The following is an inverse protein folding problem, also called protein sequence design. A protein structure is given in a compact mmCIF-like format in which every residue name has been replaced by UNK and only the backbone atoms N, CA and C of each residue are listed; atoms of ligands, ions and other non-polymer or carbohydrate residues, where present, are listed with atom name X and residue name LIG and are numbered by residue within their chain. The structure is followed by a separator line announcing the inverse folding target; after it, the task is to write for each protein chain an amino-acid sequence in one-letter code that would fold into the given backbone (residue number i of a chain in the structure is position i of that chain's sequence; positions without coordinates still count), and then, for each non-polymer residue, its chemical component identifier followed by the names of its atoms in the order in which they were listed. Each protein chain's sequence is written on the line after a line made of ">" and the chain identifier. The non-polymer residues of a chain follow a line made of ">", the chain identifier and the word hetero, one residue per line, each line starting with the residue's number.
data_IF_757208124586
#
_entry.id   IF_757208124586
#
_cell.length_a   1.000
_cell.length_b   1.000
_cell.length_c   1.000
_cell.angle_alpha   90.00
_cell.angle_beta   90.00
_cell.angle_gamma   90.00
#
_symmetry.space_group_name_H-M   'P 1'
#
loop_
_entity.id
_entity.type
_entity.pdbx_description
1 polymer ?
#
# COMPACT_ATOMS: atom_id res chain seq x y z
N UNK A 1 3.54 -5.04 24.86
CA UNK A 1 2.72 -3.54 24.59
C UNK A 1 1.80 -3.96 24.60
N UNK A 2 0.47 -2.83 25.15
CA UNK A 2 -1.25 -3.23 24.84
C UNK A 2 -1.96 -2.68 23.95
N UNK A 3 -1.98 -2.73 23.10
CA UNK A 3 -3.01 -2.04 21.98
C UNK A 3 -3.93 -1.38 22.66
N UNK A 4 -4.05 0.23 22.13
CA UNK A 4 -4.87 1.40 22.72
C UNK A 4 -5.97 1.69 21.66
N UNK A 5 -7.00 0.82 21.88
CA UNK A 5 -8.02 0.73 21.24
C UNK A 5 -8.86 1.91 20.99
N UNK A 6 -9.07 2.62 22.45
CA UNK A 6 -9.72 3.71 23.11
C UNK A 6 -9.09 4.97 21.98
N UNK A 7 -7.52 4.88 22.44
CA UNK A 7 -6.55 5.83 21.70
C UNK A 7 -7.39 6.12 20.33
N UNK A 8 -6.82 4.84 19.88
CA UNK A 8 -7.18 4.76 17.95
C UNK A 8 -8.68 5.39 18.10
N UNK A 9 -9.72 4.92 18.46
CA UNK A 9 -11.07 6.27 18.45
C UNK A 9 -10.84 6.81 18.35
N UNK A 10 -10.48 8.00 19.19
CA UNK A 10 -10.16 9.18 20.16
C UNK A 10 -9.84 9.83 18.97
N UNK A 11 -8.65 9.21 17.93
CA UNK A 11 -7.63 9.60 16.89
C UNK A 11 -8.90 9.46 15.41
N UNK A 12 -9.28 8.63 14.95
CA UNK A 12 -10.10 8.06 13.68
C UNK A 12 -11.12 8.44 13.92
N UNK A 13 -12.35 9.13 14.85
CA UNK A 13 -13.55 9.55 15.29
C UNK A 13 -14.92 8.58 14.28
N UNK A 14 -14.63 7.43 14.13
CA UNK A 14 -15.49 6.37 13.15
C UNK A 14 -16.54 6.85 13.43
N UNK A 15 -17.42 6.89 14.79
CA UNK A 15 -18.96 7.65 14.99
C UNK A 15 -18.75 8.90 14.50
N UNK A 16 -18.49 10.00 14.28
CA UNK A 16 -18.45 11.12 13.08
C UNK A 16 -18.38 10.98 11.88
N UNK A 17 -18.26 9.65 11.34
CA UNK A 17 -18.15 9.81 9.93
C UNK A 17 -19.35 8.97 9.54
N UNK A 18 -21.07 9.36 8.99
CA UNK A 18 -21.63 9.33 8.72
C UNK A 18 -21.65 9.11 7.09
N UNK A 19 -21.53 10.10 6.57
CA UNK A 19 -21.31 9.96 4.75
C UNK A 19 -20.69 9.37 3.87
N UNK A 20 -21.14 9.06 3.08
CA UNK A 20 -20.03 8.36 1.99
C UNK A 20 -18.99 9.55 1.57
N UNK A 21 -17.53 8.95 1.15
CA UNK A 21 -16.70 9.68 1.28
C UNK A 21 -16.71 9.33 -0.19
N UNK A 22 -16.07 10.83 -0.45
CA UNK A 22 -16.30 10.78 -2.43
C UNK A 22 -14.08 11.07 -2.62
N UNK A 23 -13.94 10.18 -3.66
CA UNK A 23 -12.25 10.96 -3.49
C UNK A 23 -11.90 11.96 -4.21
N UNK A 24 -11.11 12.31 -3.52
CA UNK A 24 -10.82 13.54 -4.26
C UNK A 24 -10.28 13.52 -6.08
N UNK A 25 -10.61 14.97 -6.12
CA UNK A 25 -10.22 14.65 -8.13
C UNK A 25 -8.80 14.29 -8.03
N UNK A 26 -8.57 14.31 -9.22
CA UNK A 26 -7.13 13.17 -9.81
C UNK A 26 -5.92 14.94 -9.46
N UNK A 27 -6.55 15.96 -10.25
CA UNK A 27 -5.42 17.15 -9.71
C UNK A 27 -5.41 17.71 -8.40
N UNK A 28 -5.86 17.01 -7.43
CA UNK A 28 -5.74 17.25 -5.55
C UNK A 28 -4.97 15.90 -5.46
N UNK A 29 -4.82 14.80 -6.30
CA UNK A 29 -4.09 13.75 -5.54
C UNK A 29 -2.45 13.24 -5.49
N UNK A 30 -1.61 13.86 -4.67
CA UNK A 30 -0.35 13.45 -5.11
C UNK A 30 -0.04 12.29 -6.10
N UNK A 31 0.92 13.25 -7.15
CA UNK A 31 1.71 12.11 -8.28
C UNK A 31 2.96 12.21 -8.14
N UNK A 32 3.34 10.85 -8.72
CA UNK A 32 4.87 10.59 -8.34
C UNK A 32 6.04 11.92 -9.16
N UNK A 33 5.21 12.44 -10.31
CA UNK A 33 5.62 13.30 -11.05
C UNK A 33 6.11 14.69 -10.28
N UNK A 34 6.14 14.75 -8.79
CA UNK A 34 6.16 15.61 -8.11
C UNK A 34 7.89 15.78 -7.81
N UNK A 35 8.40 14.32 -8.02
CA UNK A 35 9.51 14.61 -7.43
C UNK A 35 10.54 15.05 -8.68
N UNK A 36 11.53 15.65 -8.19
CA UNK A 36 12.65 16.28 -8.78
C UNK A 36 13.81 14.97 -8.92
N UNK A 37 14.35 14.64 -10.00
CA UNK A 37 15.28 13.64 -10.58
C UNK A 37 16.58 13.86 -9.51
N UNK A 38 16.55 14.91 -9.46
CA UNK A 38 17.81 15.09 -8.78
C UNK A 38 18.10 14.80 -6.57
N UNK A 39 16.79 14.46 -6.00
CA UNK A 39 16.38 14.56 -4.77
C UNK A 39 16.18 12.59 -4.75
N UNK A 40 17.09 12.66 -3.54
CA UNK A 40 16.83 11.04 -2.93
C UNK A 40 15.61 10.63 -3.19
N UNK A 41 15.20 9.87 -3.42
CA UNK A 41 13.47 9.40 -2.75
C UNK A 41 13.35 8.24 -1.92
N UNK A 42 12.56 8.32 -1.00
CA UNK A 42 12.50 7.20 0.03
C UNK A 42 10.94 5.98 0.22
N UNK A 43 10.59 5.53 -0.45
CA UNK A 43 9.26 5.40 -0.81
C UNK A 43 9.23 3.51 -0.23
N UNK A 44 7.25 3.58 -0.07
CA UNK A 44 7.45 2.19 0.41
C UNK A 44 6.47 1.91 -1.16
N UNK A 45 6.58 0.57 -1.36
CA UNK A 45 5.59 0.17 -2.28
C UNK A 45 4.21 -0.30 -1.87
N UNK A 46 3.18 -0.16 -2.48
CA UNK A 46 2.31 -1.49 -2.64
C UNK A 46 2.21 -2.13 -3.44
N UNK A 47 1.93 -3.42 -3.02
CA UNK A 47 1.46 -4.53 -4.07
C UNK A 47 1.26 -4.54 -5.53
N UNK A 48 0.81 -3.26 -5.71
CA UNK A 48 0.15 -3.19 -7.12
C UNK A 48 1.23 -3.03 -8.12
N UNK A 49 2.68 -2.08 -7.32
CA UNK A 49 3.86 -1.61 -8.02
C UNK A 49 4.70 -3.16 -8.33
N UNK A 50 4.93 -4.00 -7.36
CA UNK A 50 5.65 -5.05 -7.15
C UNK A 50 4.44 -5.54 -8.72
N UNK A 51 3.63 -6.28 -9.01
CA UNK A 51 2.99 -6.81 -10.08
C UNK A 51 2.88 -6.22 -11.38
N UNK A 52 2.66 -4.83 -11.33
CA UNK A 52 2.96 -4.06 -12.24
C UNK A 52 4.34 -3.81 -13.04
N UNK A 53 5.46 -3.52 -11.86
CA UNK A 53 7.06 -3.74 -12.08
C UNK A 53 7.04 -5.84 -12.89
N UNK A 54 6.84 -6.33 -12.37
CA UNK A 54 6.82 -7.57 -12.68
C UNK A 54 6.40 -7.81 -14.41
N UNK A 55 5.13 -7.15 -14.59
CA UNK A 55 4.50 -7.77 -15.74
C UNK A 55 4.66 -6.51 -17.51
N UNK A 56 5.43 -5.38 -16.53
CA UNK A 56 6.17 -4.62 -17.72
C UNK A 56 5.36 -3.66 -17.79
N UNK A 57 4.01 -3.26 -16.57
CA UNK A 57 3.05 -1.69 -17.09
C UNK A 57 3.42 -0.41 -16.33
N UNK A 58 4.14 -0.73 -15.83
CA UNK A 58 5.00 1.28 -15.33
C UNK A 58 5.25 1.64 -16.20
N UNK A 59 5.08 3.16 -16.51
CA UNK A 59 5.87 4.06 -17.54
C UNK A 59 7.52 3.85 -17.23
N UNK A 60 7.89 4.14 -17.96
CA UNK A 60 9.77 4.08 -18.32
C UNK A 60 10.22 4.86 -17.26
N UNK A 61 9.44 6.11 -17.21
CA UNK A 61 10.12 7.16 -15.64
C UNK A 61 9.97 6.60 -14.61
N UNK A 62 8.48 6.22 -14.16
CA UNK A 62 8.44 5.67 -13.02
C UNK A 62 9.26 4.46 -12.20
N UNK A 63 9.91 3.79 -13.66
CA UNK A 63 10.67 2.72 -13.44
C UNK A 63 12.22 2.50 -13.03
N UNK A 64 12.54 3.80 -14.25
CA UNK A 64 13.72 5.00 -13.52
C UNK A 64 14.11 5.53 -12.05
N UNK A 65 12.93 6.12 -11.98
CA UNK A 65 12.85 6.62 -10.55
C UNK A 65 12.82 5.37 -9.76
N UNK A 66 11.91 4.47 -9.44
CA UNK A 66 12.39 3.07 -8.67
C UNK A 66 13.26 2.61 -8.33
N UNK A 67 14.28 2.55 -9.21
CA UNK A 67 15.40 1.97 -9.61
C UNK A 67 16.54 2.67 -8.79
N UNK A 68 16.34 3.99 -8.80
CA UNK A 68 17.04 4.98 -7.82
C UNK A 68 16.73 5.30 -6.68
N UNK A 69 15.36 5.22 -6.48
CA UNK A 69 14.92 5.51 -4.90
C UNK A 69 14.91 4.43 -3.62
N UNK A 70 15.49 4.83 -2.52
CA UNK A 70 15.46 4.29 -1.30
C UNK A 70 14.14 3.07 -0.88
N UNK A 71 13.50 2.21 -1.37
CA UNK A 71 12.98 1.45 -1.41
C UNK A 71 12.73 0.58 0.19
N UNK A 72 11.26 1.19 0.54
CA UNK A 72 10.97 0.37 2.19
C UNK A 72 9.81 -0.99 1.70
N UNK A 73 9.98 -2.06 2.19
CA UNK A 73 8.78 -3.08 2.13
C UNK A 73 8.00 -3.29 3.33
N UNK A 74 6.99 -3.09 2.59
CA UNK A 74 5.41 -3.83 4.11
C UNK A 74 5.64 -4.92 4.07
N UNK A 75 5.98 -5.91 5.01
CA UNK A 75 5.52 -7.25 5.11
C UNK A 75 4.17 -7.82 4.62
N UNK A 76 3.23 -7.03 4.72
CA UNK A 76 1.82 -7.60 4.28
C UNK A 76 2.08 -7.14 2.94
N UNK A 77 2.67 -6.17 2.32
CA UNK A 77 2.89 -6.66 1.01
C UNK A 77 3.15 -7.81 0.00
N UNK A 78 4.38 -8.25 0.90
CA UNK A 78 5.14 -9.45 0.68
C UNK A 78 4.08 -10.75 0.84
N UNK A 79 3.40 -10.43 1.92
CA UNK A 79 2.47 -11.74 2.46
C UNK A 79 1.10 -11.75 0.88
N UNK A 80 1.11 -10.83 0.51
CA UNK A 80 0.10 -10.88 -0.74
C UNK A 80 0.64 -11.18 -1.90
N UNK A 81 2.38 -10.56 -2.05
CA UNK A 81 2.74 -11.68 -2.95
C UNK A 81 3.20 -12.69 -3.30
N UNK A 82 3.41 -13.27 -1.86
CA UNK A 82 3.55 -14.89 -1.58
C UNK A 82 1.99 -15.52 -1.60
N UNK A 83 0.66 -15.15 -1.69
CA UNK A 83 -0.45 -15.22 -1.68
C UNK A 83 -0.43 -15.42 -3.06
N UNK A 84 0.13 -14.62 -4.06
CA UNK A 84 -0.17 -14.65 -5.58
C UNK A 84 0.34 -16.03 -5.84
N UNK A 85 1.90 -15.46 -5.35
CA UNK A 85 2.52 -17.13 -5.98
C UNK A 85 1.96 -18.67 -5.72
N UNK A 86 1.70 -18.84 -4.33
CA UNK A 86 1.03 -20.11 -3.91
C UNK A 86 -0.58 -20.54 -4.52
N UNK A 87 -1.28 -19.29 -5.24
CA UNK A 87 -2.29 -19.40 -5.81
C UNK A 87 -1.91 -19.16 -7.57
N UNK A 88 -0.70 -19.67 -7.97
CA UNK A 88 -0.26 -19.72 -8.68
C UNK A 88 -0.92 -21.20 -9.66
N UNK A 89 -0.87 -21.60 -11.02
CA UNK A 89 -0.86 -22.70 -11.47
C UNK A 89 0.72 -23.27 -11.22
N UNK A 90 0.74 -24.29 -10.79
CA UNK A 90 2.04 -24.64 -10.84
C UNK A 90 2.84 -25.84 -11.68
N UNK A 91 1.46 -26.18 -12.71
CA UNK A 91 1.93 -26.59 -13.96
C UNK A 91 1.32 -26.07 -15.18
N UNK A 92 1.55 -24.50 -14.74
CA UNK A 92 1.47 -23.81 -16.18
C UNK A 92 2.81 -23.42 -16.83
N UNK A 93 3.33 -22.70 -17.90
CA UNK A 93 4.19 -22.45 -18.64
C UNK A 93 4.88 -21.72 -17.88
N UNK A 94 4.50 -20.49 -16.97
CA UNK A 94 5.04 -19.49 -16.22
C UNK A 94 5.23 -19.68 -14.95
N UNK A 95 4.79 -21.03 -14.28
CA UNK A 95 5.28 -20.76 -12.83
C UNK A 95 6.84 -20.72 -12.80
N UNK A 96 7.52 -21.83 -13.17
CA UNK A 96 9.46 -21.59 -12.84
C UNK A 96 9.58 -19.44 -12.83
N UNK A 97 9.15 -18.90 -14.05
CA UNK A 97 9.33 -18.00 -14.10
C UNK A 97 9.30 -16.81 -12.93
N UNK A 98 7.54 -17.18 -12.59
CA UNK A 98 7.04 -16.53 -12.00
C UNK A 98 7.11 -16.87 -10.55
N UNK A 99 7.56 -17.73 -9.62
CA UNK A 99 8.14 -18.30 -8.73
C UNK A 99 9.56 -17.51 -8.37
N UNK A 100 10.43 -17.73 -9.36
CA UNK A 100 12.01 -17.18 -9.65
C UNK A 100 11.90 -16.03 -9.52
N UNK A 101 11.06 -15.44 -10.28
CA UNK A 101 11.33 -13.57 -9.97
C UNK A 101 10.66 -13.35 -8.41
N UNK A 102 10.01 -13.64 -7.78
CA UNK A 102 9.39 -13.67 -6.54
C UNK A 102 10.22 -14.01 -5.21
N UNK A 103 11.50 -15.07 -5.77
CA UNK A 103 12.28 -15.30 -5.31
C UNK A 103 13.31 -14.46 -4.81
N UNK A 104 13.71 -14.23 -6.14
CA UNK A 104 15.16 -13.11 -6.32
C UNK A 104 14.35 -12.24 -5.77
N UNK A 105 13.16 -11.34 -5.92
CA UNK A 105 13.15 -9.62 -5.20
C UNK A 105 13.07 -10.27 -4.03
N UNK A 106 12.70 -11.27 -3.04
CA UNK A 106 12.53 -11.44 -1.71
C UNK A 106 13.80 -11.41 -0.91
N UNK A 107 14.94 -12.28 -2.02
CA UNK A 107 16.02 -12.36 -1.47
C UNK A 107 17.12 -10.65 -1.80
N UNK A 108 16.57 -10.16 -2.19
CA UNK A 108 17.38 -9.03 -2.46
C UNK A 108 16.55 -7.67 -1.29
N UNK A 109 16.06 -7.99 -0.58
CA UNK A 109 15.41 -7.20 0.71
C UNK A 109 16.19 -7.40 1.71
N UNK A 110 17.30 -6.39 1.98
CA UNK A 110 17.55 -6.01 3.51
C UNK A 110 16.51 -6.09 4.32
N UNK A 111 16.95 -6.48 5.46
CA UNK A 111 16.33 -6.66 6.92
C UNK A 111 16.38 -5.24 7.23
N UNK A 112 16.91 -4.16 7.59
CA UNK A 112 16.85 -2.64 7.43
C UNK A 112 15.77 -1.85 6.56
N UNK A 113 15.38 -2.63 5.82
CA UNK A 113 14.33 -1.82 4.72
C UNK A 113 12.80 -2.87 4.58
N UNK A 114 12.85 -3.91 5.83
CA UNK A 114 11.31 -4.10 5.68
C UNK A 114 10.76 -3.72 7.08
N UNK A 115 9.91 -3.30 6.96
CA UNK A 115 8.91 -2.89 7.53
C UNK A 115 7.66 -3.63 8.28
N UNK A 116 7.27 -4.26 9.64
CA UNK A 116 6.73 -5.03 10.02
C UNK A 116 5.64 -4.37 10.77
N UNK A 117 4.16 -4.40 10.71
CA UNK A 117 3.15 -3.66 11.39
C UNK A 117 3.34 -3.95 12.66
N UNK A 118 3.12 -3.08 13.88
CA UNK A 118 3.23 -3.57 15.11
C UNK A 118 1.27 -3.58 15.22
N UNK A 119 1.08 -4.40 16.31
CA UNK A 119 -0.04 -4.68 16.70
C UNK A 119 -1.00 -3.18 16.95
N UNK A 120 -0.96 -2.22 17.32
CA UNK A 120 -1.09 -1.02 17.20
C UNK A 120 -1.71 -0.44 15.59
N UNK A 121 -0.69 -0.71 14.82
CA UNK A 121 -0.94 -0.23 13.24
C UNK A 121 -1.80 -1.22 12.83
N UNK A 122 -2.19 -2.67 13.17
CA UNK A 122 -3.60 -3.45 12.50
C UNK A 122 -4.95 -2.60 13.39
N UNK A 123 -4.52 -2.14 14.54
CA UNK A 123 -5.63 -2.00 15.24
C UNK A 123 -6.18 -0.31 14.66
N UNK A 124 -5.26 0.82 14.16
CA UNK A 124 -5.86 2.03 13.98
C UNK A 124 -6.27 1.84 12.67
N UNK A 125 -5.81 0.59 11.50
CA UNK A 125 -6.18 0.26 10.41
C UNK A 125 -7.39 -0.36 10.33
N UNK A 126 -7.43 -1.37 10.94
CA UNK A 126 -8.89 -2.14 11.72
C UNK A 126 -9.95 -0.79 11.53
N UNK A 127 -9.73 -0.07 12.52
CA UNK A 127 -11.00 1.04 12.77
C UNK A 127 -10.87 2.08 10.72
N UNK A 128 -9.74 1.87 10.10
CA UNK A 128 -10.19 2.83 8.98
C UNK A 128 -10.88 1.92 8.24
N UNK A 129 -10.37 1.02 7.85
CA UNK A 129 -10.88 -0.10 6.67
C UNK A 129 -12.42 -0.61 7.20
N UNK A 130 -12.86 -0.71 8.73
CA UNK A 130 -13.94 -0.73 9.01
C UNK A 130 -14.56 0.39 8.77
N UNK A 131 -14.49 1.84 9.42
CA UNK A 131 -15.23 2.90 8.56
C UNK A 131 -15.42 2.72 7.18
N UNK A 132 -14.51 2.76 5.91
CA UNK A 132 -14.68 2.49 5.00
C UNK A 132 -15.71 1.64 4.41
N UNK A 133 -15.37 0.43 4.90
CA UNK A 133 -16.24 -0.59 4.74
C UNK A 133 -18.04 -0.64 5.01
N UNK A 134 -18.05 0.26 6.36
CA UNK A 134 -19.85 0.92 6.29
C UNK A 134 -20.00 2.04 5.22
N UNK A 135 -19.40 3.11 4.92
CA UNK A 135 -19.27 4.18 4.73
C UNK A 135 -19.71 4.09 3.14
N UNK A 136 -18.53 3.03 2.33
CA UNK A 136 -18.86 2.71 1.04
C UNK A 136 -19.79 1.38 0.41
N UNK A 137 -19.78 0.67 1.29
CA UNK A 137 -20.58 -0.62 0.90
C UNK A 137 -20.08 -1.54 0.55
N UNK A 138 -19.00 -2.10 0.70
CA UNK A 138 -17.77 -2.60 0.72
C UNK A 138 -18.28 -4.02 0.70
N UNK A 139 -17.95 -4.94 -0.02
CA UNK A 139 -18.30 -6.66 0.26
C UNK A 139 -17.16 -6.85 0.75
N UNK A 140 -17.02 -8.08 0.94
CA UNK A 140 -16.43 -9.02 1.85
C UNK A 140 -14.83 -9.07 0.95
N UNK A 141 -14.58 -9.25 0.10
CA UNK A 141 -13.21 -9.25 -0.45
C UNK A 141 -13.01 -7.60 -0.26
N UNK A 142 -13.24 -6.67 -0.79
CA UNK A 142 -13.22 -5.39 -0.60
C UNK A 142 -12.24 -5.07 1.21
N UNK A 143 -13.15 -5.63 1.65
CA UNK A 143 -12.97 -5.17 2.96
C UNK A 143 -11.38 -6.02 3.75
N UNK A 144 -11.23 -7.22 2.90
CA UNK A 144 -10.38 -7.92 3.40
C UNK A 144 -8.89 -6.94 2.54
N UNK A 145 -9.09 -6.61 1.48
CA UNK A 145 -8.10 -5.31 0.47
C UNK A 145 -8.07 -4.51 1.27
N UNK A 146 -8.67 -3.59 1.43
CA UNK A 146 -9.04 -2.05 2.01
C UNK A 146 -8.26 -2.08 3.98
N UNK A 147 -8.34 -3.29 4.29
CA UNK A 147 -7.47 -3.76 5.58
C UNK A 147 -5.69 -3.62 5.25
N UNK A 148 -5.58 -4.46 4.14
CA UNK A 148 -4.74 -4.89 3.65
C UNK A 148 -3.70 -3.13 3.37
N UNK A 149 -4.37 -2.40 2.14
CA UNK A 149 -4.10 -1.20 1.56
C UNK A 149 -4.04 0.14 3.13
N UNK A 150 -4.82 -0.25 4.09
CA UNK A 150 -5.00 0.24 4.94
C UNK A 150 -3.90 0.30 6.18
N UNK A 151 -2.86 -1.12 6.15
CA UNK A 151 -2.15 -1.83 7.12
C UNK A 151 -1.22 -1.31 6.55
N UNK A 152 -0.38 -1.49 4.90
CA UNK A 152 0.54 -0.51 4.72
C UNK A 152 0.89 0.68 4.39
N UNK A 153 -0.50 1.70 4.37
CA UNK A 153 -0.24 2.71 4.54
C UNK A 153 -0.13 3.65 5.60
N UNK A 154 -0.40 2.85 6.35
CA UNK A 154 -0.20 3.75 8.31
C UNK A 154 1.44 2.97 9.00
N UNK A 155 1.89 1.75 8.42
CA UNK A 155 2.96 1.12 8.34
C UNK A 155 4.13 2.49 7.53
N UNK A 156 3.93 2.37 6.33
CA UNK A 156 4.52 3.60 5.88
C UNK A 156 4.97 5.53 6.50
N UNK A 157 3.27 5.50 6.97
CA UNK A 157 3.43 6.56 7.97
C UNK A 157 4.01 6.68 9.28
N UNK A 158 3.97 5.40 9.57
CA UNK A 158 4.99 4.95 10.44
C UNK A 158 6.11 5.43 10.86
N UNK A 159 6.53 5.36 9.62
CA UNK A 159 7.92 4.81 9.35
C UNK A 159 8.37 6.70 8.69
N UNK A 160 7.25 7.61 8.54
CA UNK A 160 7.45 9.27 7.99
C UNK A 160 7.37 8.85 5.78
N UNK A 161 7.19 7.35 5.71
CA UNK A 161 7.22 7.15 3.76
C UNK A 161 5.99 7.40 3.71
N UNK A 162 6.27 8.27 2.18
CA UNK A 162 4.81 7.95 1.39
C UNK A 162 4.93 6.53 1.02
N UNK A 163 3.73 5.80 0.67
CA UNK A 163 3.53 4.96 -0.09
C UNK A 163 3.08 4.94 -1.97
N UNK A 164 4.07 4.50 -2.53
CA UNK A 164 3.79 4.63 -4.38
C UNK A 164 2.57 3.60 -4.67
N UNK A 165 1.57 3.81 -5.35
CA UNK A 165 0.68 2.68 -5.42
C UNK A 165 -0.44 2.81 -6.64
N UNK A 166 -1.26 2.25 -7.45
CA UNK A 166 -1.99 2.41 -8.07
C UNK A 166 -3.31 2.29 -8.18
N UNK A 167 -3.52 1.97 -6.66
CA UNK A 167 -4.91 2.23 -6.21
C UNK A 167 -5.43 3.29 -5.68
N UNK A 168 -5.45 4.41 -6.17
CA UNK A 168 -5.88 5.41 -5.99
C UNK A 168 -6.93 6.19 -5.49
N UNK A 169 -7.84 5.74 -5.75
CA UNK A 169 -8.97 6.29 -4.99
C UNK A 169 -9.09 5.26 -3.46
N UNK A 170 -8.54 4.18 -3.29
CA UNK A 170 -9.01 3.16 -2.27
C UNK A 170 -7.82 4.33 -1.41
N UNK A 171 -6.79 4.40 -1.50
CA UNK A 171 -5.83 5.30 -0.74
C UNK A 171 -6.02 7.30 -0.53
N UNK A 172 -6.66 7.36 -1.40
CA UNK A 172 -7.46 8.67 -1.30
C UNK A 172 -8.35 8.37 -0.16
N UNK A 173 -8.98 7.17 -0.19
CA UNK A 173 -10.15 7.32 0.61
C UNK A 173 -10.02 7.18 2.27
N UNK A 174 -8.46 5.97 2.11
CA UNK A 174 -7.64 5.73 3.55
C UNK A 174 -6.81 7.31 4.14
N UNK A 175 -6.36 8.06 3.41
CA UNK A 175 -5.78 9.12 3.92
C UNK A 175 -6.99 10.20 4.22
N UNK A 176 -8.38 10.51 4.09
CA UNK A 176 -9.14 11.40 4.38
C UNK A 176 -9.51 10.60 5.81
N UNK A 177 -9.24 9.33 6.04
CA UNK A 177 -9.97 8.80 7.42
C UNK A 177 -8.01 8.72 8.21
N UNK A 178 -7.42 9.02 7.95
CA UNK A 178 -5.76 8.71 8.07
C UNK A 178 -4.69 9.63 7.75
N UNK A 179 -4.98 11.00 8.11
CA UNK A 179 -4.41 12.34 7.37
C UNK A 179 -2.84 12.46 7.42
N UNK A 180 -2.60 12.14 8.96
CA UNK A 180 -0.83 11.85 9.03
C UNK A 180 -0.31 10.96 7.99
N UNK A 181 -0.66 10.01 7.08
CA UNK A 181 0.12 9.36 5.88
C UNK A 181 0.25 10.18 4.69
N UNK A 182 0.94 9.67 3.86
CA UNK A 182 1.28 10.53 2.17
C UNK A 182 1.15 9.09 1.42
N UNK A 183 0.87 9.57 0.20
CA UNK A 183 0.97 8.37 -0.79
C UNK A 183 1.19 9.18 -2.15
N UNK A 184 1.22 8.45 -3.21
CA UNK A 184 1.93 8.77 -4.16
C UNK A 184 0.95 7.69 -5.63
N UNK A 185 0.67 8.31 -6.17
CA UNK A 185 -0.24 7.75 -7.54
C UNK A 185 0.06 7.81 -9.05
N UNK A 186 0.78 6.98 -9.73
CA UNK A 186 0.54 6.68 -11.15
C UNK A 186 -0.40 5.97 -11.74
N UNK A 187 -0.02 5.97 -13.04
CA UNK A 187 -0.79 5.62 -13.94
C UNK A 187 -0.14 4.42 -14.63
N UNK A 188 -1.11 3.07 -14.74
CA UNK A 188 0.08 2.19 -15.31
C UNK A 188 -0.42 2.29 -16.95
N UNK A 189 0.65 1.40 -17.73
CA UNK A 189 0.90 1.64 -19.19
C UNK A 189 0.28 0.70 -19.77
#
# INVERSE_FOLDING_TARGET
>A
MSVDLRGALRRRKPDKRSVRLVPRPQSERPDWTTFDAATPVALVLDTSVYIHTAAGRLPEELHRLIERALLFHCAVALAELSVGVAAADPHGPNWAALRDHYAELFSRIPETRLLAPDAQTFADAGLVAGTLARLQGYQRHQRTACLADAVIFLTAARAGLPVLTANREDFDLIQQLAPEGRFLTYERT
#
